data_IF_961073406548
#
_entry.id   IF_961073406548
#
_cell.length_a   1.000
_cell.length_b   1.000
_cell.length_c   1.000
_cell.angle_alpha   90.00
_cell.angle_beta   90.00
_cell.angle_gamma   90.00
#
_symmetry.space_group_name_H-M   'P 1'
#
loop_
_entity.id
_entity.type
_entity.pdbx_description
1 polymer ?
#
# COMPACT_ATOMS: atom_id res chain seq x y z
N UNK A 1 -0.26 -33.53 -0.91
CA UNK A 1 0.61 -32.54 -0.77
C UNK A 1 0.10 -31.10 -0.10
N UNK A 2 0.65 -30.40 0.73
CA UNK A 2 -0.04 -29.00 1.38
C UNK A 2 0.18 -27.95 0.27
N UNK A 3 -0.51 -27.31 -0.27
CA UNK A 3 -0.50 -26.27 -1.65
C UNK A 3 0.33 -25.13 -0.55
N UNK A 4 1.55 -24.17 -1.22
CA UNK A 4 1.67 -22.94 -0.81
C UNK A 4 0.44 -21.95 -0.29
N UNK A 5 -0.69 -22.21 -0.50
CA UNK A 5 -1.94 -21.44 0.05
C UNK A 5 -2.60 -21.69 1.06
N UNK A 6 -2.45 -23.08 1.08
CA UNK A 6 -2.89 -23.90 2.29
C UNK A 6 -2.11 -23.86 3.48
N UNK A 7 -0.73 -24.25 3.47
CA UNK A 7 0.14 -23.79 4.64
C UNK A 7 0.32 -22.43 4.87
N UNK A 8 -0.10 -21.38 4.14
CA UNK A 8 0.01 -19.66 4.57
C UNK A 8 -1.11 -19.75 5.31
N UNK A 9 -2.47 -20.06 5.05
CA UNK A 9 -3.51 -20.00 5.26
C UNK A 9 -3.53 -20.99 7.19
N UNK A 10 -2.98 -21.85 7.37
CA UNK A 10 -2.64 -23.04 8.42
C UNK A 10 -2.07 -21.90 9.57
N UNK A 11 -1.05 -21.67 8.39
CA UNK A 11 0.17 -20.51 9.72
C UNK A 11 -0.53 -19.54 10.72
N UNK A 12 -1.58 -18.54 9.29
CA UNK A 12 -1.96 -17.40 9.62
C UNK A 12 -3.53 -17.76 10.48
N UNK A 13 -3.82 -18.88 10.89
CA UNK A 13 -4.67 -19.58 11.92
C UNK A 13 -4.24 -20.17 13.09
N UNK A 14 -2.83 -20.36 12.96
CA UNK A 14 -1.97 -20.97 14.22
C UNK A 14 -2.21 -22.51 14.41
N UNK A 15 -2.36 -23.12 13.04
CA UNK A 15 -2.79 -24.34 12.88
C UNK A 15 -1.33 -25.16 12.56
N UNK A 16 -1.09 -26.21 12.79
CA UNK A 16 0.02 -27.08 12.68
C UNK A 16 0.70 -26.80 10.65
N UNK A 17 2.41 -26.70 10.67
CA UNK A 17 2.43 -26.49 9.20
C UNK A 17 3.61 -27.42 8.79
N UNK A 18 3.53 -28.21 7.94
CA UNK A 18 4.90 -28.85 7.26
C UNK A 18 6.01 -28.06 7.75
N UNK A 19 5.88 -26.18 7.42
CA UNK A 19 7.09 -25.68 7.32
C UNK A 19 6.51 -24.32 7.67
N UNK A 20 7.71 -23.46 7.77
CA UNK A 20 7.27 -21.87 8.25
C UNK A 20 7.23 -21.73 6.04
N UNK A 21 5.95 -20.80 5.82
CA UNK A 21 5.81 -20.22 4.91
C UNK A 21 6.41 -18.73 4.85
N UNK A 22 7.13 -19.20 3.51
CA UNK A 22 8.13 -18.04 2.78
C UNK A 22 7.81 -17.04 1.77
N UNK A 23 7.86 -15.61 1.59
CA UNK A 23 7.62 -14.66 1.07
C UNK A 23 8.75 -13.48 1.05
N UNK A 24 9.52 -13.27 -0.33
CA UNK A 24 10.48 -12.58 -0.24
C UNK A 24 9.42 -11.42 -0.93
N UNK A 25 10.00 -9.63 -0.85
CA UNK A 25 9.50 -8.69 -2.05
C UNK A 25 10.59 -8.15 -2.22
N UNK A 26 10.59 -7.51 -3.33
CA UNK A 26 11.41 -6.23 -4.18
C UNK A 26 10.50 -5.33 -4.91
N UNK A 27 11.91 -3.63 -4.54
CA UNK A 27 11.08 -3.30 -5.54
C UNK A 27 11.47 -3.19 -7.27
N UNK A 28 10.91 -3.57 -8.44
CA UNK A 28 10.64 -4.01 -9.90
C UNK A 28 11.02 -2.53 -10.31
N UNK A 29 10.81 -1.48 -10.10
CA UNK A 29 11.36 0.00 -10.53
C UNK A 29 12.47 0.45 -9.61
N UNK A 30 13.19 0.96 -10.65
CA UNK A 30 14.38 2.36 -9.91
C UNK A 30 13.60 2.77 -8.65
N UNK A 31 14.64 3.23 -7.65
CA UNK A 31 14.77 4.35 -7.06
C UNK A 31 14.24 5.69 -7.51
N UNK A 32 13.18 6.28 -7.44
CA UNK A 32 13.34 7.49 -7.47
C UNK A 32 11.48 8.09 -7.97
N UNK A 33 11.88 8.69 -9.19
CA UNK A 33 10.60 8.97 -10.00
C UNK A 33 9.60 7.91 -10.38
N UNK A 34 10.34 6.96 -11.04
CA UNK A 34 9.86 5.65 -11.53
C UNK A 34 8.49 4.97 -10.82
N UNK A 35 8.71 4.54 -9.46
CA UNK A 35 7.90 4.42 -8.25
C UNK A 35 6.59 5.20 -8.12
N UNK A 36 6.17 6.35 -8.76
CA UNK A 36 4.89 7.30 -8.18
C UNK A 36 5.04 7.39 -10.30
N UNK A 37 5.17 7.53 -11.48
CA UNK A 37 4.88 7.97 -12.63
C UNK A 37 4.33 6.96 -13.60
N UNK A 38 3.45 5.70 -12.81
CA UNK A 38 2.82 4.72 -13.34
C UNK A 38 1.49 5.10 -14.17
N UNK A 39 1.21 6.73 -14.10
CA UNK A 39 -0.38 7.16 -14.86
C UNK A 39 0.45 8.02 -15.88
N UNK A 40 1.78 8.62 -16.31
CA UNK A 40 2.09 9.14 -17.00
C UNK A 40 3.10 8.30 -17.50
N UNK A 41 3.29 6.88 -17.38
CA UNK A 41 4.11 5.90 -17.87
C UNK A 41 4.44 4.42 -17.34
N UNK A 42 2.61 3.84 -18.59
CA UNK A 42 1.91 2.88 -18.82
C UNK A 42 3.51 1.65 -18.37
N UNK A 43 4.63 1.59 -19.38
CA UNK A 43 5.52 0.85 -19.79
C UNK A 43 6.00 0.58 -17.93
N UNK A 44 6.32 1.55 -17.11
CA UNK A 44 6.99 1.17 -15.54
C UNK A 44 5.60 0.02 -15.56
N UNK A 45 4.69 0.38 -15.05
CA UNK A 45 3.40 -0.99 -14.85
C UNK A 45 3.72 -2.34 -15.34
N UNK A 46 3.66 -2.45 -16.60
CA UNK A 46 4.03 -3.27 -17.48
C UNK A 46 5.80 -4.23 -16.94
N UNK A 47 6.51 -3.09 -16.95
CA UNK A 47 8.05 -3.57 -16.34
C UNK A 47 8.06 -4.82 -14.67
N UNK A 48 6.92 -3.88 -13.73
CA UNK A 48 6.65 -4.10 -12.51
C UNK A 48 5.78 -5.35 -12.52
N UNK A 49 5.02 -5.62 -13.93
CA UNK A 49 4.19 -7.08 -13.72
C UNK A 49 5.36 -8.06 -13.68
N UNK A 50 5.84 -8.06 -14.88
CA UNK A 50 7.12 -8.59 -15.29
C UNK A 50 8.11 -8.91 -14.35
N UNK A 51 8.56 -8.17 -13.65
CA UNK A 51 9.28 -8.52 -12.49
C UNK A 51 8.65 -9.04 -11.56
N UNK A 52 7.18 -8.70 -11.38
CA UNK A 52 6.48 -10.29 -10.21
C UNK A 52 6.86 -11.31 -10.91
N UNK A 53 6.79 -11.49 -11.92
CA UNK A 53 6.10 -12.91 -13.15
C UNK A 53 7.74 -13.35 -12.59
N UNK A 54 8.43 -13.09 -13.06
CA UNK A 54 10.04 -13.81 -12.81
C UNK A 54 10.38 -13.46 -11.60
N UNK A 55 9.94 -12.62 -10.37
CA UNK A 55 9.89 -13.26 -8.91
C UNK A 55 9.20 -14.66 -8.82
N UNK A 56 8.26 -14.39 -9.39
CA UNK A 56 7.37 -15.88 -8.96
C UNK A 56 8.17 -16.88 -9.32
N UNK A 57 8.37 -17.03 -10.83
CA UNK A 57 9.07 -18.34 -11.06
C UNK A 57 9.97 -19.09 -10.79
N UNK A 58 11.60 -17.63 -10.45
CA UNK A 58 12.71 -17.92 -9.79
C UNK A 58 12.79 -18.19 -8.77
N UNK A 59 11.52 -17.73 -7.74
CA UNK A 59 12.01 -18.14 -6.38
C UNK A 59 11.12 -19.14 -5.62
N UNK A 60 9.79 -18.93 -6.29
CA UNK A 60 8.57 -20.32 -5.87
C UNK A 60 8.37 -20.16 -4.55
N UNK A 61 7.60 -18.48 -4.36
CA UNK A 61 7.42 -17.92 -2.59
C UNK A 61 5.75 -18.63 -2.31
N UNK A 62 5.98 -19.08 -1.36
CA UNK A 62 4.57 -19.19 -0.29
C UNK A 62 3.47 -18.51 -1.17
N UNK A 63 3.83 -16.97 -0.57
CA UNK A 63 2.75 -15.98 -0.78
C UNK A 63 3.83 -14.79 -1.66
N UNK A 64 2.64 -14.29 -2.27
CA UNK A 64 3.35 -12.79 -3.11
C UNK A 64 2.60 -11.63 -1.98
N UNK A 65 3.68 -10.76 -1.86
CA UNK A 65 3.75 -9.40 -1.57
C UNK A 65 3.63 -8.58 -3.05
N UNK A 66 2.50 -8.04 -4.29
CA UNK A 66 2.15 -7.16 -5.13
C UNK A 66 2.82 -6.05 -4.75
N UNK A 67 4.04 -5.55 -4.78
CA UNK A 67 4.45 -4.26 -4.82
C UNK A 67 3.79 -3.01 -5.90
N UNK A 68 3.29 -2.00 -5.49
CA UNK A 68 2.66 -0.94 -5.72
C UNK A 68 3.46 0.23 -6.82
N UNK A 69 5.01 -0.32 -6.84
CA UNK A 69 5.57 0.44 -7.49
C UNK A 69 5.09 1.30 -8.86
N UNK A 70 5.28 2.49 -9.21
CA UNK A 70 4.23 3.29 -10.18
C UNK A 70 3.11 4.02 -9.50
N UNK A 71 2.46 3.28 -8.37
CA UNK A 71 1.43 4.13 -7.67
C UNK A 71 1.78 4.47 -6.38
N UNK A 72 2.92 4.41 -5.97
CA UNK A 72 3.51 5.30 -4.47
C UNK A 72 3.06 6.13 -3.93
N UNK A 73 3.07 7.38 -4.95
CA UNK A 73 2.44 8.68 -4.18
C UNK A 73 0.76 8.60 -4.80
N UNK A 74 0.30 9.98 -4.24
CA UNK A 74 -1.45 10.09 -4.47
C UNK A 74 -1.06 11.02 -5.47
N UNK A 75 -1.94 11.23 -6.38
CA UNK A 75 -2.60 11.52 -7.76
C UNK A 75 -2.54 12.81 -7.47
N UNK A 76 -3.17 13.31 -6.35
CA UNK A 76 -3.37 15.08 -5.97
C UNK A 76 -2.40 15.93 -5.44
N UNK A 77 -1.13 15.16 -5.27
CA UNK A 77 0.21 15.55 -4.42
C UNK A 77 1.01 15.69 -6.10
N UNK A 78 1.09 14.70 -7.19
CA UNK A 78 1.66 14.58 -7.96
C UNK A 78 2.07 16.43 -8.81
N UNK A 79 3.68 16.04 -8.76
CA UNK A 79 4.36 17.59 -9.85
C UNK A 79 3.88 18.87 -8.95
N UNK A 80 3.18 18.89 -7.82
CA UNK A 80 2.87 19.70 -6.87
C UNK A 80 3.81 20.48 -5.35
N UNK A 81 3.86 21.93 -5.64
CA UNK A 81 4.91 21.80 -4.29
C UNK A 81 3.97 22.75 -3.17
N UNK A 82 4.03 22.42 -2.10
CA UNK A 82 3.67 22.35 -0.48
C UNK A 82 5.28 23.89 0.05
N UNK A 83 5.13 24.60 0.56
CA UNK A 83 5.58 25.61 0.77
C UNK A 83 4.85 25.64 2.21
N UNK A 84 3.47 25.63 2.64
CA UNK A 84 3.26 25.92 3.79
C UNK A 84 1.72 24.67 3.76
N UNK A 85 1.75 24.25 5.34
CA UNK A 85 0.63 23.59 5.26
C UNK A 85 -0.75 23.43 4.88
N UNK A 86 -1.20 25.07 4.55
CA UNK A 86 -2.58 25.24 3.59
C UNK A 86 -2.65 24.65 2.30
N UNK A 87 -1.39 24.76 1.75
CA UNK A 87 -1.32 24.16 0.41
C UNK A 87 -1.79 23.19 0.29
N UNK A 88 -1.91 22.05 0.98
CA UNK A 88 -2.75 20.91 1.20
C UNK A 88 -3.75 20.45 1.31
N UNK A 89 -4.52 21.69 0.86
CA UNK A 89 -6.06 22.23 1.20
C UNK A 89 -7.05 22.09 -0.16
N UNK A 90 -5.69 22.06 -1.38
CA UNK A 90 -5.93 21.80 -2.53
C UNK A 90 -6.37 19.98 -2.56
N UNK A 91 -5.84 19.50 -1.27
CA UNK A 91 -6.14 17.92 -1.90
C UNK A 91 -7.77 17.35 -2.07
N UNK A 92 -7.75 17.08 -3.10
CA UNK A 92 -9.74 16.62 -3.12
C UNK A 92 -9.38 14.97 -3.49
N UNK A 93 -10.61 13.98 -2.59
CA UNK A 93 -10.86 13.14 -3.03
C UNK A 93 -10.98 12.40 -4.18
N UNK A 94 -10.41 11.45 -4.52
CA UNK A 94 -10.45 11.01 -6.10
C UNK A 94 -12.08 10.16 -6.47
N UNK A 95 -12.51 10.39 -7.89
CA UNK A 95 -13.54 9.42 -8.45
C UNK A 95 -13.38 8.57 -8.15
N UNK A 96 -13.92 7.52 -7.84
CA UNK A 96 -14.03 5.81 -7.73
C UNK A 96 -13.32 5.07 -9.05
N UNK A 97 -13.84 5.87 -10.12
CA UNK A 97 -13.55 5.18 -11.19
C UNK A 97 -11.96 5.56 -12.12
N UNK A 98 -11.25 6.91 -10.72
CA UNK A 98 -10.15 7.32 -11.03
C UNK A 98 -9.38 6.31 -11.61
N UNK A 99 -7.90 6.47 -13.00
CA UNK A 99 -7.40 6.01 -13.33
C UNK A 99 -6.08 5.46 -12.36
N UNK A 100 -5.95 6.06 -11.86
CA UNK A 100 -4.87 5.67 -10.79
C UNK A 100 -5.20 4.07 -9.59
N UNK A 101 -6.51 4.49 -9.34
CA UNK A 101 -7.43 3.41 -8.54
C UNK A 101 -7.93 1.74 -9.71
N UNK A 102 -8.16 2.23 -10.82
CA UNK A 102 -8.46 1.36 -11.97
C UNK A 102 -7.01 0.56 -12.40
N UNK A 103 -5.61 1.29 -12.37
CA UNK A 103 -4.70 0.95 -12.89
C UNK A 103 -3.80 -0.27 -12.06
N UNK A 104 -3.96 0.38 -10.40
CA UNK A 104 -3.98 -0.86 -9.30
C UNK A 104 -4.68 -2.58 -9.25
N UNK A 105 -5.93 -1.91 -9.50
CA UNK A 105 -6.55 -3.19 -9.77
C UNK A 105 -6.12 -3.94 -11.00
N UNK A 106 -5.83 -3.24 -12.42
CA UNK A 106 -5.53 -3.85 -13.35
C UNK A 106 -3.74 -4.48 -12.55
N UNK A 107 -2.86 -4.44 -12.52
CA UNK A 107 -1.92 -4.24 -12.09
C UNK A 107 -1.83 -5.67 -11.29
N UNK A 108 -3.21 -5.66 -10.46
CA UNK A 108 -3.42 -6.83 -9.42
C UNK A 108 -3.53 -7.90 -10.32
N UNK A 109 -4.52 -7.55 -11.08
CA UNK A 109 -5.17 -8.93 -12.26
C UNK A 109 -4.04 -10.04 -12.68
N UNK A 110 -3.17 -9.17 -12.68
CA UNK A 110 -2.03 -9.69 -13.71
C UNK A 110 -0.79 -10.24 -13.10
N UNK A 111 -0.83 -9.74 -11.59
CA UNK A 111 0.30 -11.05 -11.08
C UNK A 111 -0.29 -11.96 -9.92
N UNK A 112 -1.92 -11.79 -9.67
CA UNK A 112 -2.57 -13.08 -9.32
C UNK A 112 -2.78 -14.09 -10.41
N UNK A 113 -2.73 -13.38 -11.30
CA UNK A 113 -3.12 -14.52 -12.80
C UNK A 113 -1.56 -15.21 -12.54
N UNK A 114 -0.83 -14.68 -12.66
CA UNK A 114 0.41 -15.35 -12.46
C UNK A 114 0.94 -16.39 -11.56
N UNK A 115 0.50 -15.90 -10.13
CA UNK A 115 0.95 -16.25 -8.88
C UNK A 115 0.23 -17.63 -8.99
N UNK A 116 -1.38 -18.02 -10.04
CA UNK A 116 -2.20 -19.04 -9.55
C UNK A 116 -3.24 -19.59 -8.65
N UNK A 117 -3.49 -20.18 -8.08
CA UNK A 117 -4.27 -20.39 -7.35
C UNK A 117 -4.01 -21.08 -6.13
N UNK A 118 -2.70 -21.63 -6.12
CA UNK A 118 -2.29 -22.49 -5.52
C UNK A 118 -1.45 -21.45 -4.10
N UNK A 119 -1.36 -19.95 -4.26
CA UNK A 119 -0.36 -19.27 -4.11
C UNK A 119 -1.18 -17.28 -3.45
N UNK A 120 -1.26 -17.65 -2.24
CA UNK A 120 -2.12 -16.27 -2.09
C UNK A 120 -1.20 -14.89 -2.39
N UNK A 121 -1.92 -14.22 -2.32
CA UNK A 121 -1.15 -12.48 -2.70
C UNK A 121 -1.67 -11.33 -2.53
N UNK A 122 -0.84 -10.63 -1.82
CA UNK A 122 -1.04 -9.63 -1.14
C UNK A 122 -0.85 -8.11 -1.74
N UNK A 123 -1.75 -7.24 -2.10
CA UNK A 123 -1.69 -6.05 -2.72
C UNK A 123 -1.16 -4.98 -1.10
N UNK A 124 -0.03 -4.67 -1.85
CA UNK A 124 0.87 -3.47 -0.94
C UNK A 124 0.14 -1.74 -0.83
N UNK A 125 -0.64 -1.84 0.22
CA UNK A 125 -0.64 -0.61 0.19
C UNK A 125 0.15 0.34 1.30
N UNK A 126 0.80 1.31 0.91
CA UNK A 126 1.52 2.26 1.90
C UNK A 126 0.55 2.95 2.65
N UNK A 127 0.28 3.42 4.08
CA UNK A 127 -0.06 4.18 5.15
C UNK A 127 -0.38 5.56 4.89
N UNK A 128 -2.10 6.08 4.97
CA UNK A 128 -2.11 7.63 4.70
C UNK A 128 -0.98 8.50 4.85
N UNK A 129 -0.54 8.67 6.04
CA UNK A 129 0.87 9.11 6.48
C UNK A 129 2.22 8.86 5.22
N UNK A 130 2.33 7.54 5.26
CA UNK A 130 3.26 7.42 4.68
C UNK A 130 3.33 7.52 3.18
N UNK A 131 2.34 7.76 3.14
CA UNK A 131 2.20 7.80 1.05
C UNK A 131 2.49 9.85 1.27
N UNK A 132 2.06 10.65 2.52
CA UNK A 132 2.29 12.39 2.83
C UNK A 132 3.84 12.44 2.75
N UNK A 133 4.52 11.42 4.06
CA UNK A 133 5.56 11.41 3.79
C UNK A 133 6.77 11.18 2.78
N UNK A 134 6.19 10.47 1.87
CA UNK A 134 6.98 10.06 0.73
C UNK A 134 7.22 11.00 -0.34
N UNK A 135 6.39 12.10 -0.10
CA UNK A 135 5.77 13.02 -1.01
C UNK A 135 6.95 14.55 -0.57
N UNK A 136 6.62 14.42 0.54
CA UNK A 136 6.87 15.71 1.36
C UNK A 136 7.94 15.75 2.05
N UNK A 137 8.78 14.66 2.30
CA UNK A 137 9.74 14.29 3.18
C UNK A 137 9.80 14.49 5.09
N UNK A 138 9.88 13.44 5.69
CA UNK A 138 9.64 13.57 6.92
C UNK A 138 9.99 14.66 8.20
N UNK A 139 10.96 15.62 7.85
CA UNK A 139 10.91 17.05 8.35
C UNK A 139 9.81 18.05 7.95
N UNK A 140 9.45 17.72 6.67
CA UNK A 140 8.79 18.66 6.37
C UNK A 140 6.95 18.82 6.87
N UNK A 141 6.55 16.70 6.78
CA UNK A 141 5.48 16.11 7.09
C UNK A 141 5.78 16.86 9.12
N UNK A 142 6.92 16.79 9.88
CA UNK A 142 6.75 16.89 11.02
C UNK A 142 6.77 18.57 11.69
N UNK A 143 7.07 19.45 10.64
CA UNK A 143 7.21 20.79 9.95
C UNK A 143 5.58 21.30 10.43
N UNK A 144 5.03 20.85 9.29
CA UNK A 144 3.67 20.94 9.42
C UNK A 144 2.62 20.51 10.39
N UNK A 145 3.15 19.34 10.48
CA UNK A 145 2.39 18.98 11.67
C UNK A 145 2.23 19.26 13.28
N UNK A 146 3.64 20.14 13.26
CA UNK A 146 3.71 20.79 14.80
C UNK A 146 2.59 22.61 14.71
N UNK A 147 2.23 22.37 13.13
CA UNK A 147 1.85 23.97 13.23
C UNK A 147 0.62 23.57 12.83
N UNK A 148 -0.16 22.11 12.49
CA UNK A 148 -1.51 21.91 11.88
C UNK A 148 -1.65 21.22 11.37
N UNK A 149 -1.96 20.62 13.07
CA UNK A 149 -1.92 18.74 12.89
C UNK A 149 -3.18 18.26 12.08
N UNK A 150 -4.21 19.15 12.21
CA UNK A 150 -5.46 19.10 11.75
C UNK A 150 -5.78 19.31 10.43
N UNK A 151 -4.88 19.78 9.69
CA UNK A 151 -4.92 19.90 7.97
C UNK A 151 -4.06 18.63 7.93
N UNK A 152 -2.78 18.24 8.65
CA UNK A 152 -2.74 16.84 8.36
C UNK A 152 -3.57 15.79 8.63
N UNK A 153 -4.29 15.80 9.58
CA UNK A 153 -5.50 14.69 9.82
C UNK A 153 -7.17 14.69 8.74
N UNK A 154 -6.49 16.19 7.96
CA UNK A 154 -7.76 16.09 6.84
C UNK A 154 -7.00 15.22 5.57
N UNK A 155 -5.54 15.40 5.82
CA UNK A 155 -5.18 15.23 4.67
C UNK A 155 -5.04 13.20 4.74
N UNK A 156 -4.87 13.42 5.35
CA UNK A 156 -4.32 11.40 5.44
C UNK A 156 -6.04 11.11 5.65
N UNK A 157 -7.17 11.52 6.17
CA UNK A 157 -8.10 11.01 5.68
C UNK A 157 -8.79 10.76 4.18
N UNK A 158 -8.40 12.02 3.71
CA UNK A 158 -8.75 11.49 2.05
C UNK A 158 -8.01 10.42 1.41
N UNK A 159 -6.97 10.60 1.61
CA UNK A 159 -6.15 9.97 1.58
C UNK A 159 -6.61 8.26 1.76
N UNK A 160 -6.98 7.73 3.33
CA UNK A 160 -7.92 6.96 3.34
C UNK A 160 -8.48 6.28 3.05
N UNK A 161 -9.74 7.08 2.41
CA UNK A 161 -10.80 6.66 1.68
C UNK A 161 -10.53 6.06 0.45
N UNK A 162 -9.74 7.00 -0.16
CA UNK A 162 -9.56 6.77 -1.70
C UNK A 162 -9.02 5.23 -1.48
N UNK A 163 -7.57 5.00 -0.72
CA UNK A 163 -6.98 3.76 -0.53
C UNK A 163 -7.88 2.65 0.27
N UNK A 164 -9.02 3.11 0.96
CA UNK A 164 -9.82 1.88 0.88
C UNK A 164 -10.69 1.57 0.16
N UNK A 165 -11.11 2.50 -0.92
CA UNK A 165 -11.47 1.66 -2.51
C UNK A 165 -10.70 0.94 -2.97
N UNK A 166 -9.21 1.73 -3.39
CA UNK A 166 -8.25 0.75 -3.85
C UNK A 166 -8.13 -0.75 -3.23
N UNK A 167 -8.00 -1.19 -1.83
CA UNK A 167 -8.46 -1.94 -0.79
C UNK A 167 -9.06 -3.01 -1.39
N UNK A 168 -10.96 -2.54 -1.16
CA UNK A 168 -12.22 -2.98 -1.47
C UNK A 168 -11.88 -3.85 -3.01
N UNK A 169 -11.36 -2.83 -4.00
CA UNK A 169 -11.53 -3.26 -5.12
C UNK A 169 -10.17 -4.47 -6.27
N UNK A 170 -8.94 -4.04 -5.41
CA UNK A 170 -7.82 -5.09 -5.70
C UNK A 170 -8.31 -6.75 -4.74
N UNK A 171 -9.05 -6.86 -3.70
CA UNK A 171 -9.79 -7.72 -3.04
C UNK A 171 -10.87 -8.49 -4.32
N UNK A 172 -11.66 -7.42 -4.31
CA UNK A 172 -12.89 -7.71 -4.98
C UNK A 172 -12.74 -8.45 -6.64
N UNK A 173 -12.09 -7.47 -7.41
CA UNK A 173 -11.90 -7.57 -8.64
C UNK A 173 -10.58 -8.20 -9.46
N UNK A 174 -9.35 -7.93 -8.64
CA UNK A 174 -8.31 -7.73 -8.59
C UNK A 174 -8.05 -9.33 -8.57
N UNK A 175 -8.60 -9.72 -7.22
CA UNK A 175 -8.49 -11.59 -6.79
C UNK A 175 -7.03 -11.79 -5.86
N UNK A 176 -6.91 -10.46 -5.18
CA UNK A 176 -5.85 -10.34 -3.92
C UNK A 176 -6.57 -11.16 -2.81
N UNK A 177 -5.70 -11.52 -2.28
CA UNK A 177 -6.51 -12.55 -0.68
C UNK A 177 -6.33 -11.50 0.12
N UNK A 178 -5.75 -10.20 0.47
CA UNK A 178 -6.39 -9.19 0.93
C UNK A 178 -4.97 -8.37 0.70
N UNK A 179 -4.67 -7.72 1.91
CA UNK A 179 -3.90 -6.22 1.17
C UNK A 179 -2.84 -6.62 2.72
N UNK A 180 -1.56 -5.82 2.14
CA UNK A 180 -0.21 -5.83 2.79
C UNK A 180 -0.33 -4.32 3.06
N UNK A 181 -0.76 -3.79 3.93
CA UNK A 181 -0.62 -2.49 4.83
C UNK A 181 0.40 -2.36 5.59
N UNK A 182 1.58 -1.38 4.72
CA UNK A 182 2.61 -0.84 5.15
C UNK A 182 2.57 0.32 5.70
N UNK A 183 2.78 0.24 7.28
CA UNK A 183 2.89 1.56 7.94
C UNK A 183 4.49 1.81 8.11
N UNK A 184 5.14 3.06 7.44
CA UNK A 184 6.23 3.36 8.22
C UNK A 184 6.23 4.32 8.79
N UNK A 185 6.13 4.71 9.87
CA UNK A 185 5.51 5.64 11.14
C UNK A 185 7.30 6.55 11.37
N UNK A 186 7.04 7.82 10.93
CA UNK A 186 7.77 8.57 11.50
C UNK A 186 8.31 8.15 12.99
N UNK A 187 9.50 8.54 12.96
CA UNK A 187 10.31 8.40 14.57
C UNK A 187 9.54 9.73 15.61
N UNK A 188 9.17 8.96 16.78
CA UNK A 188 8.97 9.91 17.99
C UNK A 188 9.71 11.11 17.99
N UNK A 189 10.40 11.56 17.43
CA UNK A 189 10.88 12.91 16.99
C UNK A 189 10.08 13.57 15.99
N UNK A 190 9.69 13.37 15.33
CA UNK A 190 8.71 13.93 14.42
C UNK A 190 7.41 13.48 14.62
N UNK A 191 6.55 12.90 15.15
CA UNK A 191 5.51 12.93 15.77
C UNK A 191 5.29 11.89 16.98
N UNK A 192 4.70 12.42 18.10
CA UNK A 192 4.79 11.29 19.16
C UNK A 192 3.69 10.53 19.31
N UNK A 193 3.87 9.61 20.15
CA UNK A 193 2.85 8.47 20.02
C UNK A 193 1.73 8.76 20.60
N UNK A 194 1.39 9.97 21.29
CA UNK A 194 -0.34 10.10 21.21
C UNK A 194 -0.90 11.15 20.05
N UNK A 195 0.36 11.79 19.64
CA UNK A 195 -0.49 13.14 18.26
C UNK A 195 -0.67 12.04 17.32
N UNK A 196 0.62 10.47 17.13
CA UNK A 196 0.04 9.52 16.67
C UNK A 196 -1.59 8.98 16.33
N UNK A 197 -1.33 8.61 17.81
CA UNK A 197 -2.67 8.42 18.19
C UNK A 197 -4.36 8.88 17.92
N UNK A 198 -3.88 10.43 18.45
CA UNK A 198 -5.02 11.41 17.89
C UNK A 198 -5.24 11.67 16.59
N UNK A 199 -4.35 11.94 15.94
CA UNK A 199 -4.52 12.26 14.75
C UNK A 199 -4.11 11.41 13.48
N UNK A 200 -3.79 10.29 13.28
CA UNK A 200 -3.66 9.67 12.16
C UNK A 200 -4.07 8.09 12.19
N UNK A 201 -3.91 7.61 13.26
CA UNK A 201 -4.47 6.05 13.26
C UNK A 201 -5.88 6.16 12.88
N UNK A 202 -6.79 6.84 12.96
CA UNK A 202 -8.29 6.42 12.49
C UNK A 202 -8.16 6.15 11.32
N UNK A 203 -7.29 6.85 10.13
CA UNK A 203 -6.94 6.70 8.63
C UNK A 203 -6.36 5.69 8.29
N UNK A 204 -5.45 4.83 8.80
CA UNK A 204 -5.12 3.41 8.87
C UNK A 204 -6.37 2.34 9.25
N UNK A 205 -6.90 2.78 10.15
CA UNK A 205 -8.19 1.68 10.55
C UNK A 205 -9.44 1.65 9.43
N UNK A 206 -9.24 2.79 9.08
CA UNK A 206 -10.60 2.58 7.53
C UNK A 206 -9.67 1.71 6.74
N UNK A 207 -8.24 1.93 6.49
CA UNK A 207 -8.46 1.10 5.49
C UNK A 207 -8.20 -0.33 5.24
N UNK A 208 -7.62 -0.52 6.68
CA UNK A 208 -7.77 -1.85 7.56
C UNK A 208 -9.52 -2.46 7.35
N UNK A 209 -10.01 -1.62 8.03
CA UNK A 209 -11.61 -2.10 7.81
C UNK A 209 -12.13 -2.71 6.56
N UNK A 210 -12.07 -1.47 5.43
CA UNK A 210 -12.24 -2.21 4.01
C UNK A 210 -11.91 -3.30 3.89
N UNK A 211 -10.50 -3.60 3.87
CA UNK A 211 -9.96 -5.17 3.49
C UNK A 211 -10.94 -6.48 4.23
N UNK A 212 -10.34 -5.77 5.81
CA UNK A 212 -11.28 -6.71 6.69
C UNK A 212 -12.69 -7.04 6.76
N UNK A 213 -13.08 -6.30 5.80
CA UNK A 213 -14.92 -6.49 5.29
C UNK A 213 -15.01 -7.25 4.41
N UNK A 214 -14.14 -7.96 3.76
CA UNK A 214 -14.09 -8.17 2.28
C UNK A 214 -12.74 -9.93 2.58
N UNK A 215 -11.93 -9.80 3.05
CA UNK A 215 -11.02 -10.67 3.52
C UNK A 215 -10.83 -11.18 5.16
N UNK A 216 -10.54 -12.12 5.72
CA UNK A 216 -10.35 -12.31 6.75
C UNK A 216 -8.94 -12.32 6.94
N UNK A 217 -7.75 -12.47 5.86
CA UNK A 217 -6.00 -11.92 5.68
C UNK A 217 -5.94 -11.19 5.35
N UNK A 218 -5.09 -10.21 6.04
CA UNK A 218 -4.27 -9.27 5.80
C UNK A 218 -3.19 -8.90 6.35
N UNK A 219 -2.03 -8.71 6.15
CA UNK A 219 -0.60 -8.44 6.59
C UNK A 219 -0.50 -6.63 6.99
N UNK A 220 -0.48 -6.61 8.26
CA UNK A 220 -0.38 -5.11 8.61
C UNK A 220 1.75 -5.83 9.23
N UNK A 221 2.46 -4.40 8.12
CA UNK A 221 3.91 -4.28 8.07
C UNK A 221 3.98 -2.99 8.85
N UNK A 222 4.44 -2.59 10.38
CA UNK A 222 5.40 -1.69 11.00
C UNK A 222 6.66 -1.36 10.40
N UNK A 223 7.38 -0.71 9.84
CA UNK A 223 8.18 -0.21 9.23
C UNK A 223 8.94 0.84 10.25
N UNK A 224 9.80 0.44 11.55
CA UNK A 224 10.54 1.67 11.64
C UNK A 224 12.00 1.45 11.87
N UNK A 225 12.95 2.75 11.56
CA UNK A 225 14.33 3.29 11.54
C UNK A 225 14.73 3.34 12.87
#
# INVERSE_FOLDING_TARGET
MTTNRERLLQAFNNEPVDRVPVGFWFHFLPDGDERYAGLERPELIAENIEGHKKYIQEFDPDFVKIMSDGYFGHPSLRGKKFEKPEDLLAVEPLPSDHPWIKGQVALVKEVVKAAGKERSSFYNIFSPLTVLRQELSNAKVGEFFKTNPEIIQKIVNIFAQDQAEVARRVITEGGAEGIYLSVQTPEDQIISGEDYTQYIRASEDVVLAAANALSQYSILHICGY
#
